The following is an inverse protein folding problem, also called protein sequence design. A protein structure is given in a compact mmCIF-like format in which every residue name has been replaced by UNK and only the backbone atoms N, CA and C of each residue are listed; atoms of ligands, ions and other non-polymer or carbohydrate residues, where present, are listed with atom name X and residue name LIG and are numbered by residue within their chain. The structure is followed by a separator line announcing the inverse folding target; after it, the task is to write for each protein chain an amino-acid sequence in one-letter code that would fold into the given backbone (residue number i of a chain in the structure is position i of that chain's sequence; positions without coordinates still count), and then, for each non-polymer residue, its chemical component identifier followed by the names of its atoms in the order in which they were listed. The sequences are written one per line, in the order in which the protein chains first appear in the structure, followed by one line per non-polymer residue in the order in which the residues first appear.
data_IF_051673362182
#
_entry.id   IF_051673362182
#
_cell.length_a   1.000
_cell.length_b   1.000
_cell.length_c   1.000
_cell.angle_alpha   90.00
_cell.angle_beta   90.00
_cell.angle_gamma   90.00
#
_symmetry.space_group_name_H-M   'P 1'
#
loop_
_entity.id
_entity.type
_entity.pdbx_description
1 polymer ?
#
# COMPACT_ATOMS: atom_id res chain seq x y z
N UNK A 1 5.88 13.21 -5.89
CA UNK A 1 5.39 14.07 -5.06
C UNK A 1 5.20 12.99 -3.57
N UNK A 2 4.32 12.90 -3.57
CA UNK A 2 4.42 11.92 -2.00
C UNK A 2 5.36 10.61 -1.54
N UNK A 3 5.92 10.55 -2.51
CA UNK A 3 7.33 9.75 -2.32
C UNK A 3 8.38 10.74 -1.65
N UNK A 4 8.56 11.72 -2.53
CA UNK A 4 9.64 12.57 -1.89
C UNK A 4 9.56 13.63 -0.47
N UNK A 5 7.98 13.77 -0.02
CA UNK A 5 7.69 13.89 1.15
C UNK A 5 7.96 12.56 1.80
N UNK A 6 7.44 11.27 1.68
CA UNK A 6 7.79 10.54 2.35
C UNK A 6 9.42 10.41 2.49
N UNK A 7 10.68 10.35 1.74
CA UNK A 7 11.67 11.03 2.24
C UNK A 7 11.89 12.01 2.84
N UNK A 8 11.58 13.36 2.42
CA UNK A 8 11.73 14.01 3.33
C UNK A 8 11.24 13.88 4.86
N UNK A 9 10.48 13.13 5.55
CA UNK A 9 10.12 13.09 6.57
C UNK A 9 10.48 11.82 6.88
N UNK A 10 11.66 11.08 6.41
CA UNK A 10 12.05 10.03 6.76
C UNK A 10 11.47 8.83 7.33
N UNK A 11 10.00 8.63 6.74
CA UNK A 11 8.97 7.67 6.86
C UNK A 11 9.46 6.78 5.90
N UNK A 12 10.39 5.74 7.13
CA UNK A 12 10.81 4.70 6.57
C UNK A 12 10.60 3.22 7.26
N UNK A 13 9.31 3.73 7.78
CA UNK A 13 8.64 2.06 8.71
C UNK A 13 7.48 2.65 8.97
N UNK A 14 6.34 1.16 9.64
CA UNK A 14 5.42 1.21 9.84
C UNK A 14 5.02 2.46 10.89
N UNK A 15 6.24 2.55 11.57
CA UNK A 15 6.07 3.58 13.35
C UNK A 15 6.21 4.81 12.73
N UNK A 16 6.65 5.08 11.31
CA UNK A 16 7.33 6.21 11.17
C UNK A 16 6.43 6.47 9.87
N UNK A 17 5.57 5.98 9.48
CA UNK A 17 4.36 6.53 8.59
C UNK A 17 3.93 7.55 8.83
N UNK A 18 3.70 8.05 7.46
CA UNK A 18 2.76 9.23 7.65
C UNK A 18 1.77 9.07 6.99
N UNK A 19 0.64 9.51 7.98
CA UNK A 19 -0.73 9.29 8.01
C UNK A 19 -1.58 10.18 6.70
N UNK A 20 -2.44 9.59 6.22
CA UNK A 20 -2.87 10.48 4.89
C UNK A 20 -3.27 12.03 5.57
N UNK A 21 -3.87 11.90 6.67
CA UNK A 21 -4.53 13.14 7.28
C UNK A 21 -2.97 14.05 6.97
N UNK A 22 -1.90 13.77 7.79
CA UNK A 22 -0.64 14.85 6.95
C UNK A 22 0.09 15.07 5.72
N UNK A 23 -0.72 14.29 5.02
CA UNK A 23 -0.44 13.60 3.50
C UNK A 23 -0.91 15.19 3.11
N UNK A 24 -2.86 15.25 3.92
CA UNK A 24 -3.43 16.12 2.78
C UNK A 24 -3.22 17.32 3.41
N UNK A 25 -2.75 17.56 4.87
CA UNK A 25 -2.17 18.87 5.13
C UNK A 25 -1.43 19.07 4.69
N UNK A 26 -0.20 18.39 4.29
CA UNK A 26 0.81 18.94 3.30
C UNK A 26 0.64 19.64 2.17
N UNK A 27 -0.49 18.41 1.46
CA UNK A 27 -0.61 18.55 0.14
C UNK A 27 -1.42 19.57 -0.95
N UNK A 28 -2.58 20.06 0.11
CA UNK A 28 -3.65 20.39 0.22
C UNK A 28 -4.87 19.22 -0.94
N UNK A 29 -4.18 18.21 -0.80
CA UNK A 29 -5.09 17.26 -1.72
C UNK A 29 -6.18 16.81 -1.06
N UNK A 30 -7.31 16.51 -1.36
CA UNK A 30 -7.98 15.39 -1.08
C UNK A 30 -7.98 13.58 -0.51
N UNK A 31 -8.38 12.97 0.38
CA UNK A 31 -8.20 11.80 0.65
C UNK A 31 -8.24 10.69 -0.70
N UNK A 32 -9.00 11.22 -1.27
CA UNK A 32 -8.92 10.30 -2.84
C UNK A 32 -7.84 10.72 -3.59
N UNK A 33 -7.99 12.36 -3.59
CA UNK A 33 -6.41 12.57 -5.12
C UNK A 33 -4.73 11.96 -4.53
N UNK A 34 -4.81 11.52 -3.17
CA UNK A 34 -3.77 11.34 -2.20
C UNK A 34 -3.58 9.58 -2.46
N UNK A 35 -5.14 9.24 -2.49
CA UNK A 35 -4.67 7.07 -2.68
C UNK A 35 -4.49 7.95 -3.70
N UNK A 36 -5.04 8.10 -4.87
CA UNK A 36 -4.82 8.09 -6.82
C UNK A 36 -3.26 8.62 -6.97
N UNK A 37 -2.52 9.48 -6.17
CA UNK A 37 -1.49 9.78 -6.60
C UNK A 37 -0.65 8.83 -5.89
N UNK A 38 -0.47 8.15 -5.27
CA UNK A 38 0.18 6.75 -4.82
C UNK A 38 0.37 6.19 -5.12
N UNK A 39 -0.80 5.68 -5.89
CA UNK A 39 -1.16 4.69 -6.85
C UNK A 39 -0.50 4.94 -8.27
N UNK A 40 -0.39 6.15 -9.26
CA UNK A 40 0.36 6.70 -9.86
C UNK A 40 1.67 6.11 -9.76
N UNK A 41 2.55 6.78 -8.37
CA UNK A 41 3.58 6.85 -7.43
C UNK A 41 4.20 5.14 -7.63
N UNK A 42 3.35 4.72 -7.18
CA UNK A 42 3.46 3.26 -7.05
C UNK A 42 4.16 2.21 -8.07
N UNK A 43 3.58 2.78 -9.75
CA UNK A 43 4.57 2.46 -10.94
C UNK A 43 6.36 2.84 -10.79
N UNK A 44 6.55 3.45 -10.05
CA UNK A 44 7.76 3.93 -10.19
C UNK A 44 8.40 3.93 -9.30
N UNK A 45 8.07 4.09 -7.93
CA UNK A 45 8.60 4.15 -6.78
C UNK A 45 8.04 3.06 -5.88
N UNK A 46 8.73 2.53 -4.66
CA UNK A 46 8.28 1.63 -3.67
C UNK A 46 7.55 2.60 -2.76
N UNK A 47 6.10 2.42 -2.49
CA UNK A 47 5.61 3.23 -1.35
C UNK A 47 4.38 2.21 -0.72
N UNK A 48 4.93 1.76 0.38
CA UNK A 48 4.01 0.83 1.23
C UNK A 48 2.79 1.69 1.47
N UNK A 49 1.80 0.82 2.44
CA UNK A 49 0.63 1.44 3.30
C UNK A 49 0.31 0.37 4.61
N UNK A 50 0.40 0.87 5.64
CA UNK A 50 0.44 0.22 7.20
C UNK A 50 -1.21 0.68 7.61
N UNK A 51 -1.90 0.01 8.56
CA UNK A 51 -2.97 0.00 9.02
C UNK A 51 -3.03 -0.08 10.49
N UNK A 52 -1.43 -0.02 11.02
CA UNK A 52 -0.96 0.00 12.72
C UNK A 52 -1.47 1.60 13.02
N UNK A 53 -1.58 1.66 13.80
CA UNK A 53 -1.78 2.77 14.52
C UNK A 53 -2.61 3.89 13.69
N UNK A 54 -2.63 4.39 13.09
CA UNK A 54 -3.10 6.18 12.43
C UNK A 54 -3.36 5.06 11.09
N UNK A 55 -2.50 4.40 11.11
CA UNK A 55 -2.37 3.94 9.44
C UNK A 55 -1.69 5.36 8.48
N UNK A 56 -0.81 4.48 7.46
CA UNK A 56 -0.39 5.86 7.00
C UNK A 56 0.37 5.36 5.77
N UNK A 57 1.69 5.76 4.86
CA UNK A 57 2.40 5.64 3.96
C UNK A 57 4.03 5.59 4.50
N UNK A 58 5.07 4.75 3.90
CA UNK A 58 5.82 5.45 3.73
C UNK A 58 7.08 4.38 2.87
N UNK A 59 8.60 4.39 3.31
CA UNK A 59 9.03 3.73 1.96
C UNK A 59 10.24 2.98 2.80
N UNK A 60 10.42 1.58 2.04
CA UNK A 60 11.15 0.76 2.78
C UNK A 60 12.75 1.23 2.55
N UNK A 61 13.92 1.46 3.37
CA UNK A 61 15.40 1.82 3.61
C UNK A 61 16.37 0.56 2.89
N UNK A 62 16.05 -0.09 3.48
CA UNK A 62 16.86 -1.81 2.71
C UNK A 62 16.29 -2.41 2.24
N UNK A 63 16.86 -3.01 1.19
CA UNK A 63 16.85 -4.46 0.65
C UNK A 63 15.77 -5.72 1.28
N UNK A 64 16.25 -5.66 2.79
CA UNK A 64 15.88 -6.64 3.48
C UNK A 64 14.17 -6.08 4.38
N UNK A 65 14.06 -4.64 4.26
CA UNK A 65 12.49 -4.32 4.26
C UNK A 65 11.70 -4.82 3.14
N UNK A 66 12.61 -4.26 1.81
CA UNK A 66 11.76 -4.81 0.44
C UNK A 66 11.64 -6.23 0.42
N UNK A 67 12.66 -7.11 0.51
CA UNK A 67 12.05 -8.85 0.87
C UNK A 67 10.91 -8.98 1.25
N UNK A 68 11.15 -8.36 2.90
CA UNK A 68 10.15 -8.46 3.99
C UNK A 68 8.67 -7.73 4.06
N UNK A 69 8.59 -6.82 2.95
CA UNK A 69 7.23 -6.77 2.17
C UNK A 69 6.69 -7.01 1.11
N UNK A 70 7.60 -8.03 0.32
CA UNK A 70 6.88 -9.33 -0.68
C UNK A 70 6.89 -10.27 -0.17
N UNK A 71 7.61 -10.89 0.71
CA UNK A 71 6.63 -11.83 1.53
C UNK A 71 5.34 -11.50 1.61
N UNK A 72 5.56 -10.50 2.19
CA UNK A 72 3.56 -10.34 3.14
C UNK A 72 2.88 -10.63 1.94
N UNK A 73 3.39 -9.35 1.17
CA UNK A 73 2.47 -10.02 -0.56
C UNK A 73 2.43 -10.69 -1.04
N UNK A 74 3.01 -11.53 -0.99
CA UNK A 74 3.11 -12.66 -1.85
C UNK A 74 1.88 -14.09 -0.81
N UNK A 75 2.15 -13.90 0.43
CA UNK A 75 1.22 -14.36 1.18
C UNK A 75 -0.40 -13.80 1.12
N UNK A 76 -0.52 -12.16 0.86
CA UNK A 76 -2.12 -11.66 0.80
C UNK A 76 -2.56 -12.21 -0.96
N UNK A 77 -1.70 -12.81 -1.92
CA UNK A 77 -1.92 -13.15 -2.94
C UNK A 77 -2.69 -14.15 -2.86
N UNK A 78 -1.82 -15.32 -2.38
CA UNK A 78 -1.63 -16.42 -2.04
C UNK A 78 -3.26 -16.99 -1.35
N UNK A 79 -3.45 -16.15 -0.41
CA UNK A 79 -5.04 -16.06 0.63
C UNK A 79 -6.01 -15.80 -0.09
N UNK A 80 -5.95 -14.54 -1.01
CA UNK A 80 -6.77 -14.08 -1.65
C UNK A 80 -7.43 -15.08 -2.83
N UNK A 81 -6.34 -15.99 -3.35
CA UNK A 81 -6.22 -16.96 -4.61
C UNK A 81 -7.20 -17.88 -3.89
N UNK A 82 -7.26 -18.26 -2.49
CA UNK A 82 -8.06 -19.44 -1.92
C UNK A 82 -9.12 -18.82 -2.01
N UNK A 83 -9.81 -17.82 -1.26
CA UNK A 83 -11.04 -16.92 -0.87
C UNK A 83 -11.51 -16.70 -1.98
N UNK A 84 -11.06 -16.41 -3.39
CA UNK A 84 -11.65 -16.66 -4.75
C UNK A 84 -12.58 -17.97 -5.38
N UNK A 85 -11.54 -18.94 -4.87
CA UNK A 85 -11.76 -20.69 -5.16
C UNK A 85 -12.83 -20.34 -4.93
N UNK A 86 -14.06 -20.54 -4.22
CA UNK A 86 -15.05 -20.94 -3.81
C UNK A 86 -16.56 -19.72 -5.07
N UNK A 87 -15.74 -18.35 -5.28
CA UNK A 87 -16.67 -17.71 -6.00
C UNK A 87 -16.28 -18.12 -7.19
N UNK A 88 -15.14 -18.70 -7.93
CA UNK A 88 -15.21 -18.85 -9.13
C UNK A 88 -15.99 -20.48 -9.38
N UNK A 89 -16.33 -21.09 -8.51
CA UNK A 89 -16.24 -22.26 -8.74
C UNK A 89 -18.41 -22.00 -8.64
N UNK A 90 -19.10 -21.35 -7.95
CA UNK A 90 -20.12 -20.69 -8.28
C UNK A 90 -20.41 -19.49 -9.26
N UNK A 91 -19.70 -19.05 -9.83
CA UNK A 91 -19.80 -18.25 -11.23
C UNK A 91 -19.96 -19.24 -12.17
N UNK A 92 -18.68 -20.51 -12.74
CA UNK A 92 -19.06 -21.42 -13.73
C UNK A 92 -19.91 -22.05 -13.21
N UNK A 93 -20.75 -22.64 -12.30
CA UNK A 93 -21.88 -22.89 -12.39
C UNK A 93 -23.29 -22.59 -12.56
N UNK A 94 -23.57 -21.05 -12.80
CA UNK A 94 -24.11 -20.09 -13.08
C UNK A 94 -24.14 -19.70 -14.38
N UNK A 95 -23.11 -19.42 -14.85
CA UNK A 95 -22.34 -19.19 -16.49
C UNK A 95 -23.34 -20.46 -17.60
N UNK A 96 -23.62 -21.90 -16.85
CA UNK A 96 -24.56 -23.05 -17.20
C UNK A 96 -25.77 -22.92 -17.26
#
# INVERSE_FOLDING_TARGET
MIYQILKSRHADSPETAVTTAELMEITGLTQRQIVAQVEKERGRHFINSCMKGKGGYYRPRTRADVAKYNKIREYRIAQTAITMKMSRKFLKRWGN
#
